data_IF_962950984796
#
_entry.id   IF_962950984796
#
_cell.length_a   1.000
_cell.length_b   1.000
_cell.length_c   1.000
_cell.angle_alpha   90.00
_cell.angle_beta   90.00
_cell.angle_gamma   90.00
#
_symmetry.space_group_name_H-M   'P 1'
#
loop_
_entity.id
_entity.type
_entity.pdbx_description
1 polymer ?
#
# COMPACT_ATOMS: atom_id res chain seq x y z
N UNK A 1 5.79 -23.54 -28.10
CA UNK A 1 4.47 -23.39 -27.56
C UNK A 1 4.64 -23.06 -26.41
N UNK A 2 5.06 -21.44 -26.10
CA UNK A 2 4.96 -20.76 -24.83
C UNK A 2 4.03 -20.33 -23.88
N UNK A 3 3.60 -20.91 -23.27
CA UNK A 3 2.43 -20.63 -22.09
C UNK A 3 3.16 -19.72 -21.49
N UNK A 4 2.74 -18.33 -21.90
CA UNK A 4 2.34 -17.11 -21.30
C UNK A 4 0.99 -17.36 -20.15
N UNK A 5 1.81 -17.75 -18.98
CA UNK A 5 1.18 -17.47 -17.60
C UNK A 5 0.70 -16.34 -17.26
N UNK A 6 -0.41 -15.81 -17.72
CA UNK A 6 -0.93 -14.33 -17.26
C UNK A 6 -1.31 -14.40 -15.61
N UNK A 7 -0.47 -14.71 -14.98
CA UNK A 7 -0.96 -13.83 -13.47
C UNK A 7 -1.72 -13.28 -13.76
N UNK A 8 -3.14 -13.29 -13.52
CA UNK A 8 -4.00 -11.95 -13.64
C UNK A 8 -3.76 -11.84 -11.91
N UNK A 9 -2.84 -11.10 -11.75
CA UNK A 9 -2.78 -10.08 -10.46
C UNK A 9 -4.55 -10.17 -9.73
N UNK A 10 -5.11 -10.87 -9.09
CA UNK A 10 -6.18 -10.74 -8.56
C UNK A 10 -6.80 -9.56 -7.59
N UNK A 11 -6.85 -8.35 -8.33
CA UNK A 11 -7.08 -7.24 -7.60
C UNK A 11 -8.26 -7.40 -7.12
N UNK A 12 -8.91 -7.50 -5.98
CA UNK A 12 -9.87 -7.39 -5.31
C UNK A 12 -10.83 -6.74 -6.02
N UNK A 13 -12.25 -7.08 -6.12
CA UNK A 13 -13.19 -6.59 -7.05
C UNK A 13 -13.80 -5.03 -6.14
N UNK A 14 -13.32 -3.82 -7.19
CA UNK A 14 -13.62 -2.60 -6.88
C UNK A 14 -14.30 -2.32 -5.84
N UNK A 15 -15.81 -3.28 -6.11
CA UNK A 15 -17.18 -2.99 -5.62
C UNK A 15 -16.77 -3.88 -4.03
N UNK A 16 -15.79 -4.24 -3.72
CA UNK A 16 -15.71 -5.44 -2.06
C UNK A 16 -14.92 -4.02 -1.64
N UNK A 17 -13.71 -3.40 -2.12
CA UNK A 17 -13.07 -2.14 -1.88
C UNK A 17 -13.97 -1.14 -1.56
N UNK A 18 -14.66 -0.68 -2.57
CA UNK A 18 -15.72 0.27 -2.21
C UNK A 18 -16.93 -0.23 -0.91
N UNK A 19 -16.97 -1.24 -0.58
CA UNK A 19 -17.64 -1.93 0.05
C UNK A 19 -17.29 -1.90 2.00
N UNK A 20 -15.97 -1.83 2.06
CA UNK A 20 -15.25 -1.81 3.05
C UNK A 20 -15.06 -0.28 3.38
N UNK A 21 -14.76 0.54 2.34
CA UNK A 21 -14.30 1.95 2.65
C UNK A 21 -15.71 2.73 3.13
N UNK A 22 -16.84 2.20 2.27
CA UNK A 22 -18.01 2.92 2.99
C UNK A 22 -18.65 2.74 4.03
N UNK A 23 -18.47 1.51 4.37
CA UNK A 23 -18.50 0.81 5.86
C UNK A 23 -17.65 1.24 6.96
N UNK A 24 -16.23 2.03 6.36
CA UNK A 24 -15.17 2.66 7.43
C UNK A 24 -16.01 3.94 7.63
N UNK A 25 -16.19 4.88 6.60
CA UNK A 25 -16.85 5.78 6.62
C UNK A 25 -17.90 5.85 8.14
N UNK A 26 -18.96 5.03 7.39
CA UNK A 26 -20.18 5.34 8.48
C UNK A 26 -19.89 5.00 9.68
N UNK A 27 -19.04 4.05 10.26
CA UNK A 27 -18.04 3.69 11.80
C UNK A 27 -17.44 5.52 12.45
N UNK A 28 -16.37 5.97 11.49
CA UNK A 28 -16.33 6.87 11.71
C UNK A 28 -17.05 8.32 11.50
N UNK A 29 -18.47 8.16 10.67
CA UNK A 29 -19.51 9.23 11.00
C UNK A 29 -20.32 8.81 12.40
N UNK A 30 -20.08 7.25 12.77
CA UNK A 30 -20.81 7.27 14.22
C UNK A 30 -19.90 7.85 15.30
N UNK A 31 -18.56 7.64 15.16
CA UNK A 31 -17.42 8.08 16.37
C UNK A 31 -17.71 9.89 16.20
N UNK A 32 -17.73 10.51 14.92
CA UNK A 32 -17.96 11.93 14.91
C UNK A 32 -19.23 12.34 15.75
N UNK A 33 -20.27 11.18 15.20
CA UNK A 33 -21.38 11.49 15.78
C UNK A 33 -21.33 11.84 17.79
N UNK A 34 -20.41 11.06 17.85
CA UNK A 34 -20.38 11.06 19.67
C UNK A 34 -19.56 12.18 20.03
N UNK A 35 -19.10 13.08 19.58
CA UNK A 35 -17.86 14.27 19.53
C UNK A 35 -19.43 15.05 19.65
N UNK A 36 -19.54 16.51 20.89
CA UNK A 36 -20.39 17.26 21.33
C UNK A 36 -20.13 18.28 19.57
N UNK A 37 -21.53 18.58 19.72
CA UNK A 37 -21.29 19.81 18.64
C UNK A 37 -20.87 21.25 18.74
N UNK A 38 -20.22 21.24 20.15
CA UNK A 38 -19.53 22.55 20.27
C UNK A 38 -17.62 22.47 19.28
N UNK A 39 -17.50 21.56 19.32
CA UNK A 39 -16.37 20.65 17.77
C UNK A 39 -16.75 20.56 16.68
N UNK A 40 -17.05 21.17 15.73
CA UNK A 40 -17.62 20.86 14.95
C UNK A 40 -16.23 20.39 13.69
N UNK A 41 -15.36 21.29 14.15
CA UNK A 41 -13.82 21.14 13.02
C UNK A 41 -13.12 19.53 13.67
N UNK A 42 -13.41 18.92 14.85
CA UNK A 42 -13.15 17.52 15.24
C UNK A 42 -13.85 16.89 14.69
N UNK A 43 -15.25 16.63 14.64
CA UNK A 43 -15.64 16.00 13.76
C UNK A 43 -15.53 15.51 12.47
N UNK A 44 -15.40 16.60 11.73
CA UNK A 44 -14.92 16.84 10.42
C UNK A 44 -13.68 16.26 10.10
N UNK A 45 -12.38 16.53 11.36
CA UNK A 45 -11.27 15.32 11.46
C UNK A 45 -11.28 13.93 11.14
N UNK A 46 -11.85 13.50 12.13
CA UNK A 46 -12.76 12.10 12.39
C UNK A 46 -12.64 11.53 10.88
N UNK A 47 -13.82 12.07 10.07
CA UNK A 47 -13.94 11.46 8.58
C UNK A 47 -13.00 11.65 7.41
N UNK A 48 -11.97 12.87 7.77
CA UNK A 48 -11.01 13.38 6.93
C UNK A 48 -9.45 12.39 7.25
N UNK A 49 -9.43 11.92 8.50
CA UNK A 49 -8.49 10.68 8.62
C UNK A 49 -9.13 9.62 8.64
N UNK A 50 -10.05 9.12 8.42
CA UNK A 50 -10.45 7.97 7.87
C UNK A 50 -10.89 7.77 6.53
N UNK A 51 -11.09 8.94 5.81
CA UNK A 51 -10.39 8.70 4.32
C UNK A 51 -8.87 8.47 3.92
N UNK A 52 -8.28 9.71 4.67
CA UNK A 52 -7.05 8.98 4.54
C UNK A 52 -5.82 7.95 4.75
N UNK A 53 -6.42 7.15 5.89
CA UNK A 53 -6.46 5.25 6.07
C UNK A 53 -7.09 4.80 5.11
N UNK A 54 -8.00 4.97 4.63
CA UNK A 54 -8.57 4.57 3.68
C UNK A 54 -7.94 4.39 1.85
N UNK A 55 -7.18 5.43 1.82
CA UNK A 55 -6.34 6.07 0.89
C UNK A 55 -4.85 5.09 0.95
N UNK A 56 -4.34 4.97 1.90
CA UNK A 56 -3.34 4.29 2.64
C UNK A 56 -3.45 3.22 2.61
N UNK A 57 -4.34 2.04 2.79
CA UNK A 57 -4.75 1.28 2.64
C UNK A 57 -4.77 0.45 1.17
N UNK A 58 -5.95 0.89 0.38
CA UNK A 58 -6.42 0.84 -0.74
C UNK A 58 -5.57 1.02 -1.79
N UNK A 59 -5.19 2.20 -2.07
CA UNK A 59 -4.53 2.50 -3.42
C UNK A 59 -5.10 3.09 -4.34
N UNK A 60 -6.57 2.67 -4.29
CA UNK A 60 -7.25 2.61 -5.55
C UNK A 60 -8.18 3.73 -5.94
N UNK A 61 -7.34 4.61 -6.85
CA UNK A 61 -8.31 5.94 -6.74
C UNK A 61 -9.50 5.97 -7.23
N UNK A 62 -9.77 5.23 -7.77
CA UNK A 62 -11.51 5.20 -8.12
C UNK A 62 -12.36 4.50 -7.04
N UNK A 63 -11.82 3.83 -6.34
CA UNK A 63 -12.84 3.70 -4.72
C UNK A 63 -12.32 4.92 -4.32
N UNK A 64 -11.06 5.65 -3.77
CA UNK A 64 -11.09 6.64 -2.83
C UNK A 64 -11.80 7.63 -3.48
N UNK A 65 -11.99 8.18 -4.95
CA UNK A 65 -12.92 8.89 -4.98
C UNK A 65 -14.42 8.81 -4.76
N UNK A 66 -14.92 7.68 -4.70
CA UNK A 66 -16.64 7.31 -4.71
C UNK A 66 -16.65 7.10 -2.88
N UNK A 67 -15.22 7.28 -2.03
CA UNK A 67 -15.56 7.09 -0.88
C UNK A 67 -15.61 8.70 -0.14
N UNK A 68 -14.65 9.52 -0.79
CA UNK A 68 -14.33 10.70 -0.74
C UNK A 68 -15.58 11.76 -1.00
N UNK A 69 -16.84 11.52 -1.95
CA UNK A 69 -17.57 11.65 -2.39
C UNK A 69 -18.96 11.27 -1.80
N UNK A 70 -19.10 9.71 -1.03
CA UNK A 70 -19.68 9.35 -0.36
C UNK A 70 -19.46 10.16 1.49
N UNK A 71 -18.17 10.10 1.62
CA UNK A 71 -18.03 11.48 3.16
C UNK A 71 -18.13 12.67 3.07
N UNK A 72 -17.89 13.25 2.10
CA UNK A 72 -18.52 14.52 1.92
C UNK A 72 -20.04 14.66 2.04
N UNK A 73 -21.15 13.81 1.16
CA UNK A 73 -22.39 13.50 1.59
C UNK A 73 -22.65 13.55 2.85
N UNK A 74 -22.54 12.96 3.75
CA UNK A 74 -22.49 12.48 5.02
C UNK A 74 -22.15 13.82 5.99
N UNK A 75 -20.71 14.61 5.40
CA UNK A 75 -20.82 15.58 6.41
C UNK A 75 -21.88 16.78 5.75
N UNK A 76 -21.63 16.52 4.84
CA UNK A 76 -23.26 18.07 4.50
C UNK A 76 -24.28 17.86 5.01
N UNK A 77 -24.93 16.60 4.88
CA UNK A 77 -26.12 16.00 4.39
C UNK A 77 -26.70 16.06 6.31
N UNK A 78 -25.56 15.14 7.14
CA UNK A 78 -26.04 15.21 8.55
C UNK A 78 -25.48 15.88 9.75
N UNK A 79 -23.95 16.19 9.10
CA UNK A 79 -23.19 17.64 10.64
C UNK A 79 -23.95 18.87 10.22
N UNK A 80 -24.35 19.18 9.20
CA UNK A 80 -24.73 20.63 8.49
C UNK A 80 -26.13 20.63 8.42
N UNK A 81 -26.80 19.83 7.54
CA UNK A 81 -28.27 20.37 7.58
C UNK A 81 -29.24 19.30 8.46
N UNK A 82 -29.62 19.37 9.35
CA UNK A 82 -30.52 18.52 10.16
C UNK A 82 -31.37 17.94 9.60
N UNK A 83 -31.51 17.97 8.32
CA UNK A 83 -32.66 17.10 7.48
C UNK A 83 -32.46 16.56 6.16
N UNK A 84 -30.93 16.51 5.71
CA UNK A 84 -30.13 15.33 5.17
C UNK A 84 -30.89 16.17 3.49
N UNK A 85 -30.47 17.63 3.78
CA UNK A 85 -30.48 18.98 2.50
C UNK A 85 -28.73 19.20 2.04
N UNK A 86 -28.30 18.49 0.91
CA UNK A 86 -27.61 19.09 0.67
C UNK A 86 -27.41 20.52 0.00
N UNK A 87 -27.20 21.25 0.79
CA UNK A 87 -26.87 22.86 0.44
C UNK A 87 -25.70 23.12 0.46
N UNK A 88 -25.21 23.99 -0.55
CA UNK A 88 -23.94 24.90 -0.87
C UNK A 88 -23.92 25.47 0.01
N UNK A 89 -23.05 25.63 1.22
CA UNK A 89 -22.43 26.76 1.86
C UNK A 89 -21.21 28.04 1.68
N UNK A 90 -20.93 27.22 0.24
CA UNK A 90 -20.10 28.29 -0.33
C UNK A 90 -18.82 27.88 -0.01
N UNK A 91 -17.85 29.05 0.65
CA UNK A 91 -16.54 28.73 0.97
C UNK A 91 -16.07 27.91 2.03
N UNK A 92 -17.24 27.82 2.91
CA UNK A 92 -16.80 26.51 3.82
C UNK A 92 -16.93 25.02 3.32
N UNK A 93 -17.54 24.52 2.39
CA UNK A 93 -17.87 23.50 1.93
C UNK A 93 -16.63 23.20 1.03
N UNK A 94 -16.31 23.95 0.65
CA UNK A 94 -14.94 24.63 -0.61
C UNK A 94 -13.78 23.80 0.12
N UNK A 95 -13.38 24.52 1.24
CA UNK A 95 -12.25 24.27 2.72
C UNK A 95 -12.88 22.61 2.71
N UNK A 96 -13.52 22.47 3.27
CA UNK A 96 -13.55 21.24 3.55
C UNK A 96 -13.81 19.90 2.59
N UNK A 97 -13.78 19.72 1.22
CA UNK A 97 -13.33 19.29 -0.27
C UNK A 97 -12.04 19.50 -0.29
N UNK A 98 -11.48 20.84 0.35
CA UNK A 98 -9.35 20.90 0.11
C UNK A 98 -8.98 20.32 1.04
N UNK A 99 -9.73 19.82 2.48
CA UNK A 99 -9.29 19.48 3.18
C UNK A 99 -8.98 17.55 3.10
N UNK A 100 -10.36 17.30 2.03
CA UNK A 100 -10.67 15.73 1.71
C UNK A 100 -9.47 15.36 0.86
N UNK A 101 -8.81 15.99 0.04
CA UNK A 101 -8.70 16.30 -0.94
C UNK A 101 -7.29 15.80 -0.38
N UNK A 102 -6.62 16.62 0.74
CA UNK A 102 -5.30 16.60 1.19
C UNK A 102 -5.23 15.46 1.91
N UNK A 103 -6.32 14.81 2.65
CA UNK A 103 -6.32 13.84 3.56
C UNK A 103 -6.10 12.79 2.35
N UNK A 104 -6.76 12.85 1.91
CA UNK A 104 -6.09 11.76 0.64
C UNK A 104 -5.37 11.27 -0.90
N UNK A 105 -4.59 12.56 -0.52
CA UNK A 105 -3.52 12.79 -1.24
C UNK A 105 -2.10 12.26 -0.13
N UNK A 106 -2.24 12.90 1.08
CA UNK A 106 -1.96 12.39 1.99
C UNK A 106 -2.01 10.97 2.42
N UNK A 107 -2.76 9.96 2.59
CA UNK A 107 -3.07 8.92 3.04
C UNK A 107 -2.35 7.84 1.46
N UNK A 108 -2.44 8.59 0.31
CA UNK A 108 -1.70 7.69 -1.02
C UNK A 108 -0.16 7.74 -0.79
N UNK A 109 -0.09 9.24 -0.43
CA UNK A 109 1.39 9.37 -0.30
C UNK A 109 2.28 8.17 0.77
N UNK A 110 1.73 7.98 1.78
CA UNK A 110 1.66 7.33 3.19
C UNK A 110 2.17 5.60 2.26
N UNK A 111 1.02 5.46 1.47
CA UNK A 111 1.15 3.90 1.76
C UNK A 111 1.58 3.55 0.02
N UNK A 112 2.26 4.38 -0.40
CA UNK A 112 2.78 4.05 -1.44
C UNK A 112 4.66 3.91 -0.75
N UNK A 113 4.64 5.26 -0.05
CA UNK A 113 5.99 4.86 0.87
C UNK A 113 5.88 3.97 1.42
N UNK A 114 4.89 3.34 2.34
CA UNK A 114 5.01 2.45 2.84
C UNK A 114 5.11 0.88 2.22
N UNK A 115 4.98 0.53 0.87
CA UNK A 115 4.97 -0.15 -0.06
C UNK A 115 6.38 0.04 -0.28
N UNK A 116 7.01 1.02 -0.80
CA UNK A 116 8.23 0.96 -1.45
C UNK A 116 9.31 0.74 -0.53
N UNK A 117 8.95 0.71 1.11
CA UNK A 117 9.86 0.72 2.46
C UNK A 117 10.01 -0.66 2.51
N UNK A 118 8.66 -1.57 2.24
CA UNK A 118 8.54 -2.64 2.43
C UNK A 118 9.27 -3.66 1.37
N UNK A 119 9.50 -3.03 -0.26
CA UNK A 119 10.11 -3.81 -1.01
C UNK A 119 11.56 -3.53 -0.99
N UNK A 120 11.80 -2.47 -0.49
CA UNK A 120 13.44 -2.13 -0.10
C UNK A 120 13.79 -3.46 0.85
N UNK A 121 13.32 -3.70 2.38
CA UNK A 121 13.29 -4.21 2.96
C UNK A 121 13.50 -5.66 2.75
N UNK A 122 12.39 -6.36 1.74
CA UNK A 122 12.69 -7.19 1.36
C UNK A 122 13.98 -7.75 0.21
N UNK A 123 14.46 -6.98 -0.51
CA UNK A 123 15.51 -6.96 -1.10
C UNK A 123 16.88 -7.10 -0.33
N UNK A 124 16.88 -6.26 0.89
CA UNK A 124 18.12 -6.68 1.69
C UNK A 124 18.21 -7.49 2.24
N UNK A 125 17.23 -8.86 2.73
CA UNK A 125 17.05 -9.80 3.16
C UNK A 125 17.58 -10.70 2.38
N UNK A 126 16.83 -10.78 0.80
CA UNK A 126 17.55 -11.91 -0.42
C UNK A 126 18.96 -11.68 -0.24
N UNK A 127 19.79 -10.91 -0.23
CA UNK A 127 21.03 -9.99 -0.28
C UNK A 127 21.94 -10.43 0.75
N UNK A 128 21.15 -10.52 1.97
CA UNK A 128 21.88 -11.24 3.14
C UNK A 128 22.10 -12.59 3.27
N UNK A 129 20.35 -13.45 2.52
CA UNK A 129 20.67 -14.63 2.55
C UNK A 129 21.44 -15.35 1.64
N UNK A 130 21.84 -14.39 0.18
CA UNK A 130 22.57 -14.62 -1.00
C UNK A 130 24.27 -14.76 -0.19
N UNK A 131 24.36 -13.53 0.07
CA UNK A 131 25.66 -13.45 1.30
C UNK A 131 25.95 -14.21 2.22
N UNK A 132 24.96 -14.99 2.72
CA UNK A 132 25.31 -16.20 3.80
C UNK A 132 25.52 -17.48 2.89
N UNK A 133 24.97 -17.31 2.02
CA UNK A 133 24.87 -18.59 0.95
C UNK A 133 26.73 -18.78 1.03
N UNK A 134 26.83 -17.79 0.13
CA UNK A 134 28.35 -17.47 -0.69
C UNK A 134 29.34 -17.96 0.48
N UNK A 135 28.99 -16.99 1.51
CA UNK A 135 30.11 -17.04 3.02
C UNK A 135 29.84 -19.11 3.41
N UNK A 136 29.10 -19.74 3.13
CA UNK A 136 28.90 -21.12 3.46
C UNK A 136 30.04 -22.32 2.57
N UNK A 137 29.45 -21.49 1.57
CA UNK A 137 30.19 -22.44 0.46
C UNK A 137 31.82 -22.34 -0.11
N UNK A 138 32.27 -20.22 0.23
CA UNK A 138 33.55 -20.71 0.56
C UNK A 138 34.31 -20.97 1.92
N UNK A 139 33.46 -21.41 2.97
CA UNK A 139 33.98 -21.97 3.90
C UNK A 139 34.00 -23.70 4.15
N UNK A 140 33.05 -23.84 3.47
CA UNK A 140 33.58 -26.15 3.11
C UNK A 140 34.51 -26.15 1.84
N UNK A 141 35.50 -26.08 2.50
CA UNK A 141 37.00 -26.57 1.88
C UNK A 141 37.54 -27.69 1.13
N UNK A 142 35.66 -28.33 1.02
CA UNK A 142 35.65 -29.57 0.55
C UNK A 142 34.90 -29.27 -1.35
N UNK A 143 35.93 -29.51 -2.27
CA UNK A 143 35.83 -29.21 -3.26
C UNK A 143 34.35 -29.06 -3.75
N UNK A 144 33.46 -28.67 -3.13
CA UNK A 144 31.95 -28.62 -3.38
C UNK A 144 31.18 -27.84 -5.21
N UNK A 145 31.39 -28.65 -6.06
CA UNK A 145 30.87 -27.71 -6.79
C UNK A 145 29.41 -26.84 -6.53
N UNK A 146 29.33 -25.38 -6.45
CA UNK A 146 28.25 -24.22 -6.76
C UNK A 146 26.80 -24.98 -7.67
N UNK A 147 26.37 -25.34 -6.89
CA UNK A 147 25.15 -25.95 -7.91
C UNK A 147 23.84 -24.78 -7.68
N UNK A 148 24.33 -23.99 -8.97
CA UNK A 148 22.92 -22.66 -8.77
C UNK A 148 21.64 -23.52 -9.80
N UNK A 149 20.87 -23.27 -8.44
CA UNK A 149 19.37 -23.75 -8.67
C UNK A 149 18.75 -23.38 -10.64
N UNK A 150 19.06 -24.18 -11.56
CA UNK A 150 18.75 -24.15 -13.05
C UNK A 150 19.77 -23.82 -14.22
N UNK A 151 21.14 -24.15 -13.75
CA UNK A 151 21.95 -23.80 -14.44
C UNK A 151 22.29 -25.74 -14.93
N UNK A 152 22.21 -25.95 -16.00
CA UNK A 152 22.84 -27.22 -16.27
C UNK A 152 24.32 -27.39 -16.44
N UNK A 153 24.67 -28.82 -15.35
CA UNK A 153 26.00 -28.96 -15.51
C UNK A 153 27.02 -28.43 -16.38
N UNK A 154 27.94 -26.91 -16.04
CA UNK A 154 28.44 -27.12 -17.01
C UNK A 154 30.12 -27.52 -16.06
N UNK A 155 30.67 -28.79 -16.74
CA UNK A 155 32.10 -28.94 -16.08
C UNK A 155 33.22 -27.71 -15.90
N UNK A 156 33.46 -27.84 -14.73
CA UNK A 156 34.42 -26.52 -14.25
C UNK A 156 35.75 -27.89 -14.67
N UNK A 157 36.36 -26.81 -15.93
CA UNK A 157 37.52 -27.68 -16.00
C UNK A 157 38.75 -26.61 -15.32
N UNK A 158 38.92 -27.53 -14.45
CA UNK A 158 40.24 -27.04 -13.49
C UNK A 158 41.17 -27.33 -14.53
N UNK A 159 42.01 -25.82 -14.88
CA UNK A 159 43.09 -25.45 -15.46
C UNK A 159 44.31 -25.91 -14.03
N UNK A 160 44.98 -27.42 -14.41
CA UNK A 160 45.92 -27.73 -13.41
C UNK A 160 47.55 -26.62 -13.90
N UNK A 161 47.98 -26.08 -13.18
CA UNK A 161 49.03 -25.00 -13.56
C UNK A 161 50.17 -26.22 -13.25
N UNK A 162 50.55 -26.82 -14.59
CA UNK A 162 52.03 -27.37 -14.22
C UNK A 162 53.09 -26.75 -13.99
N UNK A 163 53.31 -27.03 -12.47
CA UNK A 163 54.55 -26.58 -12.30
C UNK A 163 56.01 -27.42 -12.82
N UNK A 164 56.36 -26.28 -13.63
CA UNK A 164 57.67 -26.45 -14.08
C UNK A 164 58.95 -26.44 -13.56
N UNK A 165 58.93 -27.50 -12.83
CA UNK A 165 60.14 -26.93 -12.06
C UNK A 165 61.65 -27.52 -12.77
N UNK A 166 62.58 -26.64 -12.97
CA UNK A 166 63.94 -26.33 -13.44
C UNK A 166 64.87 -25.88 -12.42
#
# INVERSE_FOLDING_TARGET
MIHADTRREERTPVGITIGFGALGIVVAALIAAAIPDAYPNWRFGVIAVAVGAFAALTLDEIALGVIAVIAFGIVNGFFEDQFGQLSWHGSEDLWRLLVLVIASASGLAVGEAYRYMRTLRARWRTDAEVEDALARAFRSDTGAVLRIPGQHDVPVLYLKEEEHGA
#
